data_IF_412116013864
#
_entry.id   IF_412116013864
#
_cell.length_a   1.000
_cell.length_b   1.000
_cell.length_c   1.000
_cell.angle_alpha   90.00
_cell.angle_beta   90.00
_cell.angle_gamma   90.00
#
_symmetry.space_group_name_H-M   'P 1'
#
loop_
_entity.id
_entity.type
_entity.pdbx_description
1 polymer ?
#
# COMPACT_ATOMS: atom_id res chain seq x y z
N UNK A 1 -11.30 -44.93 -17.68
CA UNK A 1 -11.14 -44.97 -18.77
C UNK A 1 -12.64 -46.08 -19.22
N UNK A 2 -13.22 -45.78 -19.86
CA UNK A 2 -14.70 -47.00 -20.26
C UNK A 2 -13.79 -47.27 -21.58
N UNK A 3 -14.27 -49.21 -21.71
CA UNK A 3 -13.85 -49.64 -22.44
C UNK A 3 -14.84 -50.35 -23.28
N UNK A 4 -15.07 -50.30 -24.92
CA UNK A 4 -15.90 -50.52 -26.19
C UNK A 4 -16.04 -51.11 -26.71
N UNK A 5 -16.72 -52.70 -27.49
CA UNK A 5 -16.43 -53.56 -27.99
C UNK A 5 -16.85 -53.43 -29.95
N UNK A 6 -17.16 -52.04 -29.66
CA UNK A 6 -18.16 -51.81 -31.34
C UNK A 6 -17.44 -50.35 -31.87
N UNK A 7 -16.20 -50.16 -31.20
CA UNK A 7 -15.53 -49.02 -32.07
C UNK A 7 -14.42 -48.74 -31.93
N UNK A 8 -13.77 -48.19 -33.31
CA UNK A 8 -11.88 -47.97 -33.03
C UNK A 8 -11.85 -46.94 -32.43
N UNK A 9 -10.55 -46.87 -31.81
CA UNK A 9 -9.76 -45.82 -31.05
C UNK A 9 -10.09 -44.30 -31.82
N UNK A 10 -9.35 -44.17 -33.30
CA UNK A 10 -10.01 -42.89 -33.79
C UNK A 10 -11.45 -42.71 -34.00
N UNK A 11 -12.43 -43.60 -34.08
CA UNK A 11 -13.56 -43.23 -34.05
C UNK A 11 -14.12 -42.57 -32.45
N UNK A 12 -13.33 -43.37 -31.31
CA UNK A 12 -14.27 -43.10 -29.75
C UNK A 12 -12.66 -41.54 -29.74
N UNK A 13 -12.31 -41.41 -29.90
CA UNK A 13 -11.15 -39.90 -30.36
C UNK A 13 -11.75 -38.71 -30.75
N UNK A 14 -12.49 -39.01 -31.61
CA UNK A 14 -13.95 -38.22 -33.01
C UNK A 14 -15.00 -38.39 -31.82
N UNK A 15 -15.45 -38.70 -31.45
CA UNK A 15 -16.41 -38.93 -30.68
C UNK A 15 -16.34 -37.90 -29.31
N UNK A 16 -15.29 -37.87 -28.78
CA UNK A 16 -14.30 -37.57 -27.35
C UNK A 16 -14.48 -35.73 -27.87
N UNK A 17 -13.84 -35.89 -28.70
CA UNK A 17 -13.66 -34.36 -29.54
C UNK A 17 -15.04 -33.55 -29.85
N UNK A 18 -16.00 -34.40 -30.46
CA UNK A 18 -16.79 -33.59 -30.51
C UNK A 18 -17.93 -33.31 -29.70
N UNK A 19 -17.86 -34.56 -28.96
CA UNK A 19 -18.67 -34.28 -27.05
C UNK A 19 -18.19 -33.06 -26.36
N UNK A 20 -17.08 -33.36 -26.53
CA UNK A 20 -15.97 -31.62 -26.35
C UNK A 20 -16.46 -30.20 -26.85
N UNK A 21 -16.86 -30.40 -28.14
CA UNK A 21 -17.41 -29.38 -28.55
C UNK A 21 -18.83 -29.29 -28.58
N UNK A 22 -19.59 -30.00 -28.35
CA UNK A 22 -20.82 -30.17 -27.82
C UNK A 22 -21.34 -29.97 -26.66
N UNK A 23 -20.65 -30.04 -25.56
CA UNK A 23 -20.46 -29.60 -24.20
C UNK A 23 -19.74 -28.19 -23.84
N UNK A 24 -18.78 -27.46 -24.86
CA UNK A 24 -18.25 -26.60 -24.97
C UNK A 24 -19.49 -25.49 -25.09
N UNK A 25 -20.42 -25.14 -25.62
CA UNK A 25 -21.55 -24.98 -25.63
C UNK A 25 -22.69 -24.61 -24.38
N UNK A 26 -22.76 -25.29 -23.35
CA UNK A 26 -23.10 -25.53 -22.36
C UNK A 26 -21.89 -25.24 -21.02
N UNK A 27 -21.08 -24.86 -20.76
CA UNK A 27 -20.00 -23.97 -19.98
C UNK A 27 -19.93 -22.56 -20.33
N UNK A 28 -20.52 -21.43 -20.31
CA UNK A 28 -19.88 -19.78 -19.89
C UNK A 28 -19.59 -19.42 -19.26
N UNK A 29 -18.50 -20.28 -18.59
CA UNK A 29 -17.52 -19.96 -17.56
C UNK A 29 -16.39 -19.49 -17.60
N UNK A 30 -15.67 -20.26 -18.74
CA UNK A 30 -14.38 -19.97 -19.21
C UNK A 30 -14.64 -18.78 -20.48
N UNK A 31 -14.15 -17.60 -19.54
CA UNK A 31 -13.99 -16.28 -20.19
C UNK A 31 -12.24 -16.20 -20.90
N UNK A 32 -12.37 -15.90 -22.13
CA UNK A 32 -10.74 -15.34 -23.10
C UNK A 32 -10.31 -14.65 -21.79
N UNK A 33 -9.43 -15.16 -20.96
CA UNK A 33 -8.85 -14.70 -19.49
C UNK A 33 -8.35 -15.44 -18.64
N UNK A 34 -9.03 -16.82 -18.71
CA UNK A 34 -8.76 -17.27 -17.61
C UNK A 34 -7.93 -18.55 -17.78
N UNK A 35 -7.41 -18.33 -18.67
CA UNK A 35 -6.09 -18.90 -19.29
C UNK A 35 -5.09 -18.15 -19.79
N UNK A 36 -4.13 -18.66 -18.57
CA UNK A 36 -2.56 -17.82 -19.05
C UNK A 36 -1.59 -18.65 -18.80
N UNK A 37 -0.19 -18.27 -19.28
CA UNK A 37 1.05 -19.13 -19.43
C UNK A 37 1.82 -18.44 -18.21
N UNK A 38 2.56 -19.59 -17.37
CA UNK A 38 4.12 -19.21 -16.42
C UNK A 38 4.59 -18.47 -16.72
N UNK A 39 5.27 -17.82 -16.34
CA UNK A 39 6.26 -16.30 -17.03
C UNK A 39 7.62 -17.46 -17.27
N UNK A 40 7.70 -18.65 -16.32
CA UNK A 40 9.23 -18.95 -15.95
C UNK A 40 9.28 -20.07 -17.27
N UNK A 41 8.35 -21.58 -16.46
CA UNK A 41 8.12 -22.50 -17.50
C UNK A 41 7.00 -22.41 -18.53
N UNK A 42 5.90 -21.34 -19.04
CA UNK A 42 5.30 -21.65 -19.59
C UNK A 42 3.79 -22.69 -19.92
N UNK A 43 4.21 -23.12 -18.68
CA UNK A 43 2.96 -23.88 -18.30
C UNK A 43 1.73 -23.21 -18.47
N UNK A 44 0.42 -23.78 -18.42
CA UNK A 44 -0.97 -22.92 -18.67
C UNK A 44 -1.32 -22.98 -16.90
N UNK A 45 -1.90 -22.10 -16.87
CA UNK A 45 -2.40 -21.94 -15.46
C UNK A 45 -4.08 -21.11 -15.53
N UNK A 46 -5.02 -22.18 -15.14
CA UNK A 46 -7.01 -21.84 -14.83
C UNK A 46 -6.60 -20.84 -13.52
N UNK A 47 -7.44 -19.80 -13.64
CA UNK A 47 -7.47 -19.04 -12.43
C UNK A 47 -9.34 -18.99 -12.32
N UNK A 48 -9.66 -19.38 -11.44
CA UNK A 48 -11.30 -18.80 -11.39
C UNK A 48 -11.56 -17.34 -11.09
N UNK A 49 -12.48 -16.49 -11.66
CA UNK A 49 -12.78 -15.41 -11.68
C UNK A 49 -13.30 -14.93 -10.54
N UNK A 50 -13.62 -15.34 -9.29
CA UNK A 50 -14.43 -15.16 -8.07
C UNK A 50 -14.49 -13.74 -8.06
N UNK A 51 -13.13 -13.13 -8.19
CA UNK A 51 -12.14 -11.64 -7.51
C UNK A 51 -11.27 -11.94 -6.69
N UNK A 52 -10.60 -13.61 -6.34
CA UNK A 52 -9.72 -13.53 -5.95
C UNK A 52 -8.55 -12.99 -6.20
N UNK A 53 -7.40 -13.64 -5.09
CA UNK A 53 -6.44 -12.56 -4.94
C UNK A 53 -4.97 -12.91 -6.14
N UNK A 54 -4.78 -11.63 -6.96
CA UNK A 54 -4.14 -11.81 -8.08
C UNK A 54 -2.41 -12.49 -8.31
N UNK A 55 -2.21 -12.78 -7.06
CA UNK A 55 -0.93 -13.73 -6.27
C UNK A 55 -1.26 -15.05 -6.77
N UNK A 56 -0.32 -15.24 -7.77
CA UNK A 56 -0.77 -17.01 -8.20
C UNK A 56 0.58 -17.63 -7.89
N UNK A 57 0.84 -18.89 -7.89
CA UNK A 57 2.13 -19.65 -7.59
C UNK A 57 2.03 -20.78 -8.63
N UNK A 58 3.01 -21.12 -9.59
CA UNK A 58 3.66 -21.96 -10.48
C UNK A 58 3.46 -22.86 -9.64
N UNK A 59 2.39 -24.21 -9.82
CA UNK A 59 2.30 -25.87 -9.41
C UNK A 59 3.67 -26.42 -9.77
N UNK A 60 3.84 -25.87 -11.04
CA UNK A 60 5.06 -27.23 -11.50
C UNK A 60 6.63 -26.28 -11.16
N UNK A 61 6.69 -24.95 -11.03
CA UNK A 61 8.30 -24.35 -11.20
C UNK A 61 8.20 -24.21 -10.00
N UNK A 62 7.07 -23.43 -9.32
CA UNK A 62 6.89 -22.83 -7.84
C UNK A 62 7.18 -21.45 -8.04
N UNK A 63 7.21 -20.91 -9.21
CA UNK A 63 7.25 -19.10 -9.55
C UNK A 63 6.31 -18.31 -9.43
N UNK A 64 6.21 -17.68 -8.03
CA UNK A 64 5.43 -16.59 -7.76
C UNK A 64 5.20 -15.54 -9.01
N UNK A 65 4.16 -15.24 -8.88
CA UNK A 65 3.54 -14.39 -10.07
C UNK A 65 2.26 -13.65 -10.23
N UNK A 66 2.15 -12.28 -10.62
CA UNK A 66 0.95 -11.35 -10.76
C UNK A 66 0.15 -12.38 -12.23
N UNK A 67 -1.00 -12.59 -11.65
CA UNK A 67 -1.93 -13.24 -12.81
C UNK A 67 -2.19 -11.88 -13.91
N UNK A 68 -2.30 -10.30 -13.65
CA UNK A 68 -2.87 -9.68 -13.98
C UNK A 68 -1.54 -9.18 -15.60
N UNK A 69 -0.07 -8.95 -14.68
CA UNK A 69 1.05 -8.60 -15.65
C UNK A 69 1.72 -10.10 -16.57
N UNK A 70 1.93 -10.79 -15.46
CA UNK A 70 2.61 -12.29 -15.89
C UNK A 70 4.17 -11.69 -15.75
N UNK A 71 3.96 -11.32 -14.58
CA UNK A 71 5.71 -11.36 -14.36
C UNK A 71 5.88 -11.91 -12.76
N UNK A 72 6.90 -12.66 -12.37
CA UNK A 72 7.78 -12.62 -11.11
C UNK A 72 7.07 -11.37 -10.02
N UNK A 73 6.68 -11.72 -9.01
CA UNK A 73 6.23 -10.91 -8.01
C UNK A 73 7.52 -10.49 -7.01
N UNK A 74 7.23 -9.28 -7.06
CA UNK A 74 8.57 -8.72 -6.37
C UNK A 74 8.25 -8.16 -4.98
N UNK A 75 8.53 -7.98 -3.47
CA UNK A 75 7.45 -7.04 -2.49
C UNK A 75 7.04 -6.05 -3.02
N UNK A 76 7.70 -5.23 -3.89
CA UNK A 76 7.10 -3.71 -4.86
C UNK A 76 6.15 -3.68 -5.04
N UNK A 77 5.92 -4.88 -6.09
CA UNK A 77 4.90 -4.88 -6.69
C UNK A 77 3.33 -4.01 -7.15
N UNK A 78 3.33 -4.43 -5.69
CA UNK A 78 1.37 -4.07 -4.98
C UNK A 78 1.48 -2.44 -4.84
N UNK A 79 2.51 -2.21 -4.26
CA UNK A 79 2.72 -0.75 -3.21
C UNK A 79 2.81 0.05 -4.57
N UNK A 80 3.81 0.07 -5.85
CA UNK A 80 3.68 1.20 -7.15
C UNK A 80 2.52 1.30 -7.14
N UNK A 81 1.58 2.12 -7.60
CA UNK A 81 0.72 3.09 -8.42
C UNK A 81 0.78 2.58 -9.66
N UNK A 82 1.87 1.72 -10.34
CA UNK A 82 1.92 1.47 -11.97
C UNK A 82 1.63 0.11 -11.82
N UNK A 83 1.72 -0.42 -10.39
CA UNK A 83 1.56 -1.84 -10.02
C UNK A 83 0.04 -2.15 -10.54
N UNK A 84 -0.57 -3.96 -10.26
CA UNK A 84 -1.37 -4.57 -10.51
C UNK A 84 -2.12 -4.46 -8.88
N UNK A 85 -3.71 -4.41 -8.82
CA UNK A 85 -4.12 -4.72 -8.06
C UNK A 85 -4.08 -6.01 -7.07
N UNK A 86 -3.72 -5.77 -5.16
CA UNK A 86 -3.75 -7.11 -5.23
C UNK A 86 -5.15 -8.09 -5.08
N UNK A 87 -6.15 -7.57 -4.91
CA UNK A 87 -7.86 -7.86 -5.25
C UNK A 87 -8.35 -7.27 -6.52
N UNK A 88 -9.14 -8.04 -6.93
CA UNK A 88 -10.14 -7.36 -8.42
C UNK A 88 -9.61 -7.95 -9.42
N UNK A 89 -10.67 -7.44 -10.36
CA UNK A 89 -10.43 -8.25 -11.78
C UNK A 89 -10.10 -7.46 -13.10
N UNK A 90 -9.53 -6.41 -12.70
CA UNK A 90 -8.67 -5.01 -13.83
C UNK A 90 -7.95 -4.00 -13.17
N UNK A 91 -6.78 -3.91 -13.56
CA UNK A 91 -5.86 -3.08 -13.19
C UNK A 91 -6.28 -1.44 -13.36
N UNK A 92 -6.24 -0.77 -12.36
CA UNK A 92 -6.42 0.88 -12.67
C UNK A 92 -6.37 1.52 -13.89
N UNK A 93 -7.59 1.82 -14.47
CA UNK A 93 -7.54 3.00 -14.91
C UNK A 93 -6.97 4.03 -14.68
N UNK A 94 -6.27 4.57 -16.11
CA UNK A 94 -5.53 5.65 -16.25
C UNK A 94 -6.58 6.85 -15.58
N UNK A 95 -7.43 7.54 -15.68
CA UNK A 95 -8.07 7.98 -15.52
C UNK A 95 -8.35 8.12 -13.44
N UNK A 96 -9.16 7.01 -13.46
CA UNK A 96 -8.90 6.75 -11.74
C UNK A 96 -7.23 7.29 -11.36
N UNK A 97 -6.32 6.09 -11.82
CA UNK A 97 -4.75 6.18 -11.14
C UNK A 97 -4.71 7.72 -11.36
N UNK A 98 -5.11 8.86 -12.45
CA UNK A 98 -4.74 10.42 -12.18
C UNK A 98 -5.88 10.73 -11.16
N UNK A 99 -6.86 10.61 -10.69
CA UNK A 99 -7.55 11.14 -9.92
C UNK A 99 -7.31 11.06 -8.65
N UNK A 100 -6.68 9.57 -8.16
CA UNK A 100 -5.67 9.08 -6.97
C UNK A 100 -4.78 10.10 -6.62
N UNK A 101 -4.31 9.95 -7.89
CA UNK A 101 -2.62 10.82 -7.67
C UNK A 101 -3.05 11.90 -7.71
N UNK A 102 -3.93 12.91 -8.17
CA UNK A 102 -4.29 14.22 -8.15
C UNK A 102 -5.30 14.41 -6.88
N UNK A 103 -5.85 13.60 -6.06
CA UNK A 103 -6.06 13.51 -4.81
C UNK A 103 -5.53 13.40 -3.25
N UNK A 104 -4.40 12.66 -3.92
CA UNK A 104 -3.28 12.80 -2.89
C UNK A 104 -2.15 13.92 -2.52
N UNK A 105 -2.05 13.79 -3.82
CA UNK A 105 -1.08 15.46 -4.25
C UNK A 105 -1.49 16.67 -3.26
N UNK A 106 -2.86 17.11 -3.20
CA UNK A 106 -3.43 18.30 -2.97
C UNK A 106 -4.11 17.55 -1.62
N UNK A 107 -4.76 16.52 -1.52
CA UNK A 107 -5.83 16.73 -0.24
C UNK A 107 -4.21 16.16 0.76
N UNK A 108 -2.97 15.61 1.11
CA UNK A 108 -2.15 15.52 2.00
C UNK A 108 -1.39 17.10 2.25
N UNK A 109 -0.94 17.91 1.79
CA UNK A 109 -0.85 19.23 2.19
C UNK A 109 -1.82 20.05 2.72
N UNK A 110 -2.38 20.14 2.35
CA UNK A 110 -3.97 20.48 2.80
C UNK A 110 -4.42 19.82 4.05
N UNK A 111 -4.43 18.55 4.27
CA UNK A 111 -4.50 17.70 5.54
C UNK A 111 -3.49 17.98 6.53
N UNK A 112 -2.00 18.19 6.27
CA UNK A 112 -1.29 17.78 6.94
C UNK A 112 -1.23 19.87 7.62
N UNK A 113 -1.49 20.45 6.54
CA UNK A 113 -1.92 22.13 7.35
C UNK A 113 -2.80 22.38 8.09
N UNK A 114 -3.71 21.42 8.33
CA UNK A 114 -5.18 21.70 8.30
C UNK A 114 -4.68 21.09 9.82
N UNK A 115 -4.26 19.83 10.11
CA UNK A 115 -3.92 19.30 11.38
C UNK A 115 -2.91 20.30 12.54
N UNK A 116 -1.97 20.74 11.59
CA UNK A 116 -0.48 21.37 12.46
C UNK A 116 -1.61 22.97 12.72
N UNK A 117 -2.63 23.47 12.45
CA UNK A 117 -3.23 24.52 12.53
C UNK A 117 -3.56 24.19 13.60
N UNK A 118 -4.26 23.08 13.68
CA UNK A 118 -5.00 23.10 14.71
C UNK A 118 -4.49 22.81 16.21
N UNK A 119 -3.02 21.26 15.94
CA UNK A 119 -2.53 21.10 16.89
C UNK A 119 -1.82 21.96 17.60
N UNK A 120 -0.67 22.85 16.59
CA UNK A 120 0.02 24.19 17.44
C UNK A 120 -0.42 25.20 18.39
N UNK A 121 -1.90 25.22 18.01
CA UNK A 121 -2.18 26.37 19.13
C UNK A 121 -1.96 25.71 20.43
N UNK A 122 -2.92 24.32 20.37
CA UNK A 122 -3.35 23.38 21.66
C UNK A 122 -1.56 23.42 22.29
N UNK A 123 -0.87 22.99 21.84
CA UNK A 123 0.51 22.57 22.48
C UNK A 123 1.03 23.99 22.76
N UNK A 124 0.78 24.84 21.70
CA UNK A 124 1.81 26.43 21.99
C UNK A 124 0.67 27.01 23.95
N UNK A 125 -0.47 26.61 24.00
CA UNK A 125 -1.20 27.03 25.00
C UNK A 125 -0.82 25.84 26.53
N UNK A 126 -1.55 24.34 25.76
CA UNK A 126 -1.52 23.92 26.43
C UNK A 126 0.31 23.33 27.38
N UNK A 127 1.00 23.10 26.87
CA UNK A 127 2.22 22.68 27.42
C UNK A 127 2.14 23.97 28.86
N UNK A 128 2.88 25.15 28.78
CA UNK A 128 3.09 26.17 29.49
C UNK A 128 1.80 25.97 30.64
N UNK A 129 0.73 25.50 30.48
CA UNK A 129 -0.40 25.86 31.67
C UNK A 129 -0.14 24.41 32.47
N UNK A 130 -0.62 23.31 31.35
CA UNK A 130 0.56 21.88 32.47
C UNK A 130 2.23 21.96 33.36
N UNK A 131 3.12 22.44 32.54
CA UNK A 131 4.07 22.67 33.01
C UNK A 131 4.09 23.83 34.55
N UNK A 132 3.17 25.01 33.84
CA UNK A 132 3.05 25.93 34.69
C UNK A 132 2.24 24.98 36.23
N UNK A 133 1.24 24.84 36.21
CA UNK A 133 0.34 24.15 36.97
C UNK A 133 1.34 22.62 37.78
N UNK A 134 1.99 21.94 37.54
CA UNK A 134 2.80 20.80 37.99
C UNK A 134 3.75 21.49 38.56
N UNK A 135 4.62 22.06 38.13
CA UNK A 135 5.39 23.03 39.04
C UNK A 135 5.43 24.06 40.12
N UNK A 136 4.16 24.28 39.99
CA UNK A 136 3.26 25.11 41.07
C UNK A 136 2.71 24.21 42.29
N UNK A 137 2.01 23.22 41.88
CA UNK A 137 1.78 22.27 43.16
C UNK A 137 2.98 21.55 43.57
N UNK A 138 4.40 21.58 42.56
CA UNK A 138 5.48 20.51 43.26
C UNK A 138 6.34 21.83 44.35
N UNK A 139 6.58 22.62 43.92
CA UNK A 139 6.76 23.90 44.54
C UNK A 139 5.74 24.86 45.47
N UNK A 140 4.62 24.10 46.12
CA UNK A 140 3.60 24.42 47.19
C UNK A 140 4.29 24.74 48.36
N UNK A 141 5.34 23.91 49.21
CA UNK A 141 6.05 24.21 50.06
C UNK A 141 7.22 24.92 50.11
N UNK A 142 7.48 25.68 48.76
CA UNK A 142 8.98 26.23 48.92
C UNK A 142 8.79 27.84 48.92
N UNK A 143 9.46 28.86 49.06
CA UNK A 143 9.65 30.15 49.06
C UNK A 143 8.72 30.90 47.76
N UNK A 144 8.19 31.75 48.59
CA UNK A 144 7.43 32.84 46.90
C UNK A 144 7.95 33.21 45.84
N UNK A 145 9.08 33.47 46.01
CA UNK A 145 10.01 34.05 45.31
C UNK A 145 10.47 33.22 44.40
N UNK A 146 11.58 32.15 45.13
CA UNK A 146 11.63 30.79 44.07
C UNK A 146 10.45 30.17 43.65
N UNK A 147 9.53 30.14 43.96
CA UNK A 147 8.22 29.18 42.99
C UNK A 147 8.39 30.04 41.54
N UNK A 148 8.04 30.92 41.95
CA UNK A 148 7.53 32.19 41.00
C UNK A 148 8.23 32.44 39.84
N UNK A 149 10.28 32.53 40.18
CA UNK A 149 11.21 32.13 39.19
C UNK A 149 11.23 31.11 38.64
N UNK A 150 11.47 29.44 39.33
CA UNK A 150 11.30 28.17 38.73
C UNK A 150 10.56 28.22 37.39
N UNK A 151 8.93 28.69 37.64
CA UNK A 151 7.44 28.79 37.11
C UNK A 151 8.07 29.29 36.09
N UNK A 152 8.31 30.70 36.00
CA UNK A 152 8.82 31.59 34.78
C UNK A 152 9.45 31.06 33.93
N UNK A 153 11.39 30.10 34.48
CA UNK A 153 11.88 29.59 33.94
C UNK A 153 11.44 28.53 33.12
N UNK A 154 10.74 27.91 33.35
CA UNK A 154 10.47 26.41 33.32
C UNK A 154 9.27 26.60 32.04
N UNK A 155 8.63 27.66 31.47
CA UNK A 155 7.51 28.36 31.06
C UNK A 155 7.88 29.08 29.57
N UNK A 156 9.12 29.65 29.99
CA UNK A 156 10.07 30.36 28.92
C UNK A 156 10.80 29.47 27.87
N UNK A 157 11.37 28.42 28.52
CA UNK A 157 12.23 27.36 27.93
C UNK A 157 11.59 26.63 27.33
N UNK A 158 10.27 26.10 27.64
CA UNK A 158 9.25 25.12 26.97
C UNK A 158 8.96 26.36 25.39
N UNK A 159 8.84 27.33 25.34
CA UNK A 159 7.98 28.14 24.48
C UNK A 159 9.14 28.18 23.55
N UNK A 160 10.41 27.93 23.76
CA UNK A 160 11.20 27.98 22.93
C UNK A 160 11.88 26.61 22.07
N UNK A 161 11.85 26.09 23.13
CA UNK A 161 11.82 24.65 22.45
C UNK A 161 10.84 23.75 21.93
N UNK A 162 9.73 24.04 22.02
CA UNK A 162 8.28 23.40 21.06
C UNK A 162 8.42 23.99 19.80
N UNK A 163 8.59 25.08 19.39
CA UNK A 163 8.99 25.13 17.85
C UNK A 163 9.80 24.84 16.83
N UNK A 164 10.86 24.94 17.83
CA UNK A 164 12.33 23.58 16.98
C UNK A 164 11.60 22.29 16.68
N UNK A 165 11.02 21.51 17.97
CA UNK A 165 10.77 20.19 17.57
C UNK A 165 9.81 20.21 17.02
N UNK A 166 8.51 21.32 16.66
CA UNK A 166 7.64 21.09 15.87
C UNK A 166 8.35 21.34 14.72
N UNK A 167 9.45 22.53 13.96
CA UNK A 167 9.67 22.18 12.50
C UNK A 167 10.50 21.40 12.06
N UNK A 168 11.20 20.54 13.16
CA UNK A 168 11.96 18.99 12.91
C UNK A 168 10.79 18.28 12.33
N UNK A 169 9.79 17.52 13.16
CA UNK A 169 9.04 17.12 13.28
C UNK A 169 8.34 17.33 11.19
N UNK A 170 7.73 18.57 11.23
CA UNK A 170 7.27 18.81 10.15
C UNK A 170 8.09 18.49 8.88
N UNK A 171 9.52 18.49 9.11
CA UNK A 171 10.57 18.49 8.21
C UNK A 171 10.94 17.29 7.59
N UNK A 172 10.54 16.73 8.69
CA UNK A 172 10.87 14.75 8.61
C UNK A 172 9.85 14.41 8.07
N UNK A 173 8.24 14.54 8.06
CA UNK A 173 7.09 14.32 7.48
C UNK A 173 6.82 14.66 6.23
N UNK A 174 7.54 16.02 5.92
CA UNK A 174 7.50 16.48 4.37
C UNK A 174 8.30 16.04 3.10
N UNK A 175 9.62 15.70 3.86
CA UNK A 175 10.76 14.68 3.21
C UNK A 175 10.20 13.35 3.23
N UNK A 176 9.75 12.60 3.93
CA UNK A 176 9.11 11.01 3.77
C UNK A 176 7.84 11.16 2.92
N UNK A 177 7.02 12.33 2.85
CA UNK A 177 5.91 12.60 1.95
C UNK A 177 6.36 12.83 0.79
N UNK A 178 7.36 13.75 0.63
CA UNK A 178 7.74 14.06 -0.92
C UNK A 178 8.32 12.61 -1.59
N UNK A 179 9.31 11.86 -0.99
CA UNK A 179 10.13 10.39 -1.25
C UNK A 179 8.41 9.41 -1.48
N UNK A 180 7.54 9.35 -0.48
CA UNK A 180 6.29 9.06 -1.12
C UNK A 180 5.58 9.38 -2.16
N UNK A 181 5.51 10.57 -2.45
CA UNK A 181 5.00 10.94 -3.47
C UNK A 181 6.10 10.84 -4.64
N UNK A 182 7.26 10.81 -4.53
CA UNK A 182 7.89 10.59 -5.54
C UNK A 182 7.68 8.90 -6.17
N UNK A 183 8.06 8.00 -5.22
CA UNK A 183 7.71 6.66 -5.69
C UNK A 183 6.70 6.65 -5.99
N UNK A 184 4.66 7.49 -5.98
CA UNK A 184 3.80 7.26 -6.43
C UNK A 184 3.52 7.84 -7.99
N UNK A 185 4.26 8.66 -7.94
CA UNK A 185 4.47 9.71 -9.12
C UNK A 185 5.97 9.51 -9.99
N UNK A 186 6.45 8.48 -9.80
CA UNK A 186 7.65 8.07 -10.52
C UNK A 186 7.28 7.01 -10.81
N UNK A 187 7.54 6.38 -11.76
CA UNK A 187 7.44 4.74 -12.72
C UNK A 187 8.70 4.44 -12.47
N UNK A 188 9.72 5.07 -11.90
CA UNK A 188 11.44 4.68 -11.44
C UNK A 188 11.37 4.25 -10.20
N UNK A 189 11.86 3.20 -9.89
CA UNK A 189 12.67 2.67 -8.55
C UNK A 189 13.19 3.70 -7.76
N UNK A 190 13.41 4.06 -6.46
CA UNK A 190 14.81 3.69 -5.28
C UNK A 190 14.81 2.84 -4.74
N UNK A 191 15.20 1.88 -5.31
CA UNK A 191 15.60 1.06 -4.42
C UNK A 191 17.45 1.58 -4.41
N UNK A 192 17.69 2.36 -3.75
CA UNK A 192 19.42 2.26 -3.82
C UNK A 192 19.60 3.18 -2.94
N UNK A 193 18.67 3.20 -1.45
CA UNK A 193 18.49 4.13 -0.45
C UNK A 193 18.75 3.55 1.04
N UNK A 194 17.93 2.31 1.07
CA UNK A 194 17.73 1.61 2.39
C UNK A 194 18.62 0.32 3.00
N UNK A 195 19.90 0.19 1.41
CA UNK A 195 20.43 -1.17 2.18
C UNK A 195 22.33 -0.48 2.43
N UNK A 196 22.66 0.78 2.28
CA UNK A 196 23.42 0.96 2.94
C UNK A 196 23.60 1.35 4.50
N UNK A 197 23.33 0.94 5.38
CA UNK A 197 23.62 1.04 6.83
C UNK A 197 22.77 -0.21 7.75
N UNK A 198 23.47 -1.58 7.14
CA UNK A 198 23.57 -2.50 8.52
C UNK A 198 25.07 -3.24 7.95
#
# INVERSE_FOLDING_TARGET
MVWHPNQTCDEARRQRGSYVTTQMSLDSSLRPGDIKACPRCHTYIVKMNDGSCNHMVCALCGAEFCWLCLKEISDLHYLSPTGCTFWGKKPWTRKKKLLWQLGTLIGAPVGIALIAGLAIPGIVFGVPVFVGRKVHQRLRNKSKIRRRLLTATSVVGSLVVSPVLAVMAVGKASSLFQVFQLCILGNQTPCRFVTKNA
#
